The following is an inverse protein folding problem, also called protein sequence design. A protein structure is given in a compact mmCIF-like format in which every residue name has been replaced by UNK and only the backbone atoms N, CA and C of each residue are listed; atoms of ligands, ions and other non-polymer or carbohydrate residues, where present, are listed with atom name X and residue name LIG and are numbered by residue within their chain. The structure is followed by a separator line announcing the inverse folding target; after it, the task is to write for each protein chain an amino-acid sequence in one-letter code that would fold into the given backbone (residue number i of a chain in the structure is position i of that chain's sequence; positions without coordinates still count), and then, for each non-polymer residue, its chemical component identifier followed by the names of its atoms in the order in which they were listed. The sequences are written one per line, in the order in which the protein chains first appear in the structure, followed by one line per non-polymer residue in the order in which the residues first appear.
data_IF_178814347891
#
_entry.id   IF_178814347891
#
_cell.length_a   1.000
_cell.length_b   1.000
_cell.length_c   1.000
_cell.angle_alpha   90.00
_cell.angle_beta   90.00
_cell.angle_gamma   90.00
#
_symmetry.space_group_name_H-M   'P 1'
#
loop_
_entity.id
_entity.type
_entity.pdbx_description
1 polymer ?
#
# COMPACT_ATOMS: atom_id res chain seq x y z
N UNK A 1 6.56 4.26 11.52
CA UNK A 1 5.41 4.39 10.52
C UNK A 1 4.19 5.74 10.43
N UNK A 2 3.93 5.53 11.83
CA UNK A 2 2.97 6.65 12.09
C UNK A 2 3.00 8.16 11.32
N UNK A 3 4.39 8.78 11.82
CA UNK A 3 4.89 10.12 11.14
C UNK A 3 4.37 10.06 9.84
N UNK A 4 4.94 8.68 8.79
CA UNK A 4 4.75 8.93 7.30
C UNK A 4 3.09 8.64 6.68
N UNK A 5 2.07 8.12 7.57
CA UNK A 5 0.81 8.61 7.18
C UNK A 5 0.44 9.80 7.90
N UNK A 6 0.67 10.13 8.27
CA UNK A 6 0.33 11.60 8.68
C UNK A 6 0.82 12.77 7.65
N UNK A 7 2.27 12.38 6.81
CA UNK A 7 2.44 13.93 6.11
C UNK A 7 2.33 13.44 4.56
N UNK A 8 1.58 11.79 4.39
CA UNK A 8 1.61 11.50 2.70
C UNK A 8 0.29 12.06 2.06
N UNK A 9 0.10 12.31 1.01
CA UNK A 9 -1.27 13.33 0.41
C UNK A 9 -2.02 12.20 -0.54
N UNK A 10 -1.30 10.94 -0.67
CA UNK A 10 -1.59 9.62 -1.02
C UNK A 10 -2.37 9.21 -0.22
N UNK A 11 -4.13 9.17 -0.43
CA UNK A 11 -5.19 7.91 0.45
C UNK A 11 -4.78 6.39 0.68
N UNK A 12 -4.20 5.87 -0.36
CA UNK A 12 -4.31 4.80 -0.80
C UNK A 12 -2.80 4.35 0.06
N UNK A 13 -1.87 5.05 -0.32
CA UNK A 13 -0.66 4.41 0.83
C UNK A 13 -0.75 4.78 1.89
N UNK A 14 -1.31 5.95 2.55
CA UNK A 14 -1.76 6.31 3.57
C UNK A 14 -2.45 4.66 4.82
N UNK A 15 -3.33 4.47 3.58
CA UNK A 15 -4.34 2.76 3.98
C UNK A 15 -3.72 2.11 4.29
N UNK A 16 -2.33 1.61 3.22
CA UNK A 16 -1.71 0.30 2.91
C UNK A 16 -0.59 0.71 4.60
N UNK A 17 -0.05 2.02 4.89
CA UNK A 17 0.96 2.12 6.17
C UNK A 17 -0.25 1.91 6.94
N UNK A 18 -0.87 2.60 7.25
CA UNK A 18 -2.17 1.72 8.57
C UNK A 18 -2.38 0.44 8.14
N UNK A 19 -2.47 -0.86 7.65
CA UNK A 19 -2.50 -1.86 7.38
C UNK A 19 -1.27 -2.34 8.06
N UNK A 20 0.20 -1.83 7.44
CA UNK A 20 0.89 -2.58 8.46
C UNK A 20 1.38 -2.12 9.49
N UNK A 21 0.99 -0.89 10.45
CA UNK A 21 0.78 -0.85 11.50
C UNK A 21 0.08 -0.97 12.87
N UNK A 22 -0.89 -1.88 12.15
CA UNK A 22 -1.87 -2.54 12.81
C UNK A 22 -1.20 -4.16 12.73
N UNK A 23 -0.92 -4.64 12.06
CA UNK A 23 -0.46 -5.97 11.63
C UNK A 23 1.36 -6.15 12.70
N UNK A 24 1.74 -5.04 12.63
CA UNK A 24 2.68 -5.22 13.38
C UNK A 24 2.93 -4.77 15.08
N UNK A 25 1.15 -4.11 15.18
CA UNK A 25 0.53 -4.04 16.89
C UNK A 25 -0.04 -5.68 17.24
N UNK A 26 0.40 -6.69 16.24
CA UNK A 26 -0.35 -7.88 16.45
C UNK A 26 -1.70 -8.38 15.96
N UNK A 27 -2.09 -7.36 15.57
CA UNK A 27 -4.01 -7.61 14.99
C UNK A 27 -3.64 -8.70 13.80
N UNK A 28 -4.53 -9.33 13.77
CA UNK A 28 -4.89 -10.55 12.56
C UNK A 28 -5.07 -9.98 11.40
N UNK A 29 -4.60 -10.45 9.91
CA UNK A 29 -5.17 -10.03 8.97
C UNK A 29 -6.73 -10.01 8.61
N UNK A 30 -7.55 -10.75 9.20
CA UNK A 30 -8.93 -10.84 8.99
C UNK A 30 -9.13 -9.18 9.57
N UNK A 31 -8.86 -8.85 11.03
CA UNK A 31 -9.66 -7.69 11.86
C UNK A 31 -8.81 -6.35 11.29
N UNK A 32 -7.21 -6.26 10.42
CA UNK A 32 -7.06 -5.23 9.44
C UNK A 32 -8.32 -5.17 8.60
N UNK A 33 -8.50 -6.17 7.51
CA UNK A 33 -9.46 -6.41 6.31
C UNK A 33 -10.51 -5.53 6.88
N UNK A 34 -11.50 -6.16 7.91
CA UNK A 34 -12.83 -6.34 8.53
C UNK A 34 -12.40 -4.11 8.49
N UNK A 35 -11.27 -3.78 9.14
CA UNK A 35 -10.93 -2.47 9.55
C UNK A 35 -11.09 -1.02 8.82
N UNK A 36 -10.42 -1.72 7.69
CA UNK A 36 -9.60 -0.84 6.40
C UNK A 36 -10.74 -1.27 5.29
N UNK A 37 -11.84 -2.27 5.42
CA UNK A 37 -12.77 -2.28 4.34
C UNK A 37 -12.30 -2.76 3.48
N UNK A 38 -11.76 -3.74 3.58
CA UNK A 38 -11.03 -4.50 2.48
C UNK A 38 -10.81 -5.99 2.45
N UNK A 39 -10.53 -6.68 1.31
CA UNK A 39 -10.52 -8.01 1.55
C UNK A 39 -9.31 -8.85 2.15
N UNK A 40 -9.30 -9.88 2.67
CA UNK A 40 -7.93 -10.47 2.90
C UNK A 40 -6.63 -10.52 2.03
N UNK A 41 -7.43 -10.74 0.78
CA UNK A 41 -6.03 -11.08 -0.26
C UNK A 41 -5.55 -9.62 -0.46
N UNK A 42 -6.28 -8.43 -0.46
CA UNK A 42 -5.65 -7.27 -0.64
C UNK A 42 -4.42 -6.92 0.58
N UNK A 43 -4.97 -7.49 1.92
CA UNK A 43 -3.64 -7.54 2.91
C UNK A 43 -2.85 -7.91 2.78
N UNK A 44 -2.94 -9.37 2.23
CA UNK A 44 -1.50 -10.44 2.07
C UNK A 44 -1.15 -9.64 0.82
N UNK A 45 -1.30 -8.97 0.01
CA UNK A 45 -0.53 -8.40 -1.41
C UNK A 45 0.20 -7.09 -0.97
N UNK A 46 -0.56 -6.62 0.25
CA UNK A 46 0.77 -5.66 0.86
C UNK A 46 1.57 -5.95 1.78
N UNK A 47 1.32 -6.83 2.43
CA UNK A 47 2.68 -7.51 2.55
C UNK A 47 3.83 -8.19 2.27
N UNK A 48 3.20 -8.84 1.13
CA UNK A 48 4.11 -9.50 -0.06
C UNK A 48 4.60 -8.12 -0.35
N UNK A 49 4.23 -7.19 -0.57
CA UNK A 49 5.08 -5.78 -1.54
C UNK A 49 5.72 -5.21 -0.50
N UNK A 50 5.51 -5.07 1.14
CA UNK A 50 6.30 -4.64 2.00
C UNK A 50 7.63 -5.52 2.41
N UNK A 51 7.30 -7.01 2.46
CA UNK A 51 8.84 -7.92 2.45
C UNK A 51 9.50 -7.36 1.10
N UNK A 52 9.05 -7.59 0.19
CA UNK A 52 9.57 -7.41 -1.07
C UNK A 52 10.65 -6.11 -0.83
N UNK A 53 10.12 -4.81 -1.11
CA UNK A 53 10.50 -3.65 -1.32
C UNK A 53 10.15 -2.47 -0.10
N UNK A 54 10.27 -3.34 1.45
CA UNK A 54 9.82 -2.16 2.63
C UNK A 54 8.24 -1.06 2.09
N UNK A 55 8.75 -0.23 2.78
CA UNK A 55 7.82 1.08 2.82
C UNK A 55 7.81 1.61 1.40
N UNK A 56 8.64 1.59 0.74
CA UNK A 56 8.57 2.23 -0.68
C UNK A 56 7.61 1.47 -1.62
N UNK A 57 7.43 -0.24 -1.84
CA UNK A 57 6.53 -0.88 -2.38
C UNK A 57 5.10 -0.69 -2.37
N UNK A 58 5.00 0.21 -1.36
CA UNK A 58 3.55 0.21 -0.84
C UNK A 58 2.96 1.89 -1.36
N UNK A 59 3.58 2.35 -2.29
CA UNK A 59 3.44 3.77 -2.86
C UNK A 59 2.40 3.55 -4.04
N UNK A 60 1.67 4.49 -4.53
CA UNK A 60 1.09 4.15 -5.57
C UNK A 60 2.12 4.66 -6.65
N UNK A 61 1.96 3.68 -7.65
CA UNK A 61 2.70 3.74 -9.24
C UNK A 61 2.01 5.36 -10.01
N UNK A 62 2.49 6.09 -10.38
CA UNK A 62 2.05 6.59 -11.78
C UNK A 62 1.13 6.52 -11.95
N UNK A 63 -0.01 6.96 -12.54
CA UNK A 63 -1.45 7.05 -13.21
C UNK A 63 -1.21 6.91 -14.50
N UNK A 64 -1.20 5.61 -15.38
CA UNK A 64 -0.96 5.12 -16.75
C UNK A 64 0.55 5.08 -17.47
N UNK A 65 0.58 4.18 -18.46
CA UNK A 65 1.69 3.34 -19.52
C UNK A 65 2.39 5.08 -19.93
N UNK A 66 3.43 5.30 -19.80
CA UNK A 66 4.37 6.28 -19.87
C UNK A 66 3.64 6.10 -21.63
N UNK A 67 3.21 7.73 -22.17
CA UNK A 67 2.72 7.74 -23.52
C UNK A 67 3.53 7.55 -24.43
N UNK A 68 3.44 6.02 -25.12
CA UNK A 68 5.08 5.52 -26.06
C UNK A 68 4.04 5.43 -27.27
N UNK A 69 4.65 6.46 -27.89
CA UNK A 69 3.66 6.19 -29.16
C UNK A 69 5.21 5.47 -30.32
N UNK A 70 4.66 4.95 -30.99
CA UNK A 70 6.26 4.32 -31.48
C UNK A 70 6.74 4.71 -32.84
N UNK A 71 6.74 6.21 -32.94
CA UNK A 71 6.62 6.50 -34.13
C UNK A 71 7.65 8.01 -33.74
N UNK A 72 7.37 8.40 -32.42
CA UNK A 72 8.24 9.70 -31.87
C UNK A 72 9.57 8.96 -31.81
N UNK A 73 10.65 9.63 -32.49
CA UNK A 73 12.06 9.66 -32.61
C UNK A 73 12.32 11.08 -32.09
#
# INVERSE_FOLDING_TARGET
MQKAIHKTRDKNYARRLTAMLMLHRGERVSDVARTLCCARSSVGRWVHWFTLSGAEGLKSLPAGRSRRWPFEH
#
